data_IF_315777510527
#
_entry.id   IF_315777510527
#
_cell.length_a   1.000
_cell.length_b   1.000
_cell.length_c   1.000
_cell.angle_alpha   90.00
_cell.angle_beta   90.00
_cell.angle_gamma   90.00
#
_symmetry.space_group_name_H-M   'P 1'
#
loop_
_entity.id
_entity.type
_entity.pdbx_description
1 polymer ?
#
# COMPACT_ATOMS: atom_id res chain seq x y z
N UNK A 1 28.69 9.89 -9.61
CA UNK A 1 29.61 10.49 -10.70
C UNK A 1 30.49 10.74 -10.06
N UNK A 2 32.32 10.74 -10.98
CA UNK A 2 33.31 11.01 -10.17
C UNK A 2 33.45 12.48 -10.69
N UNK A 3 34.30 13.45 -9.99
CA UNK A 3 34.57 14.34 -9.92
C UNK A 3 34.73 15.17 -11.29
N UNK A 4 34.59 16.21 -12.27
CA UNK A 4 34.71 16.54 -13.26
C UNK A 4 36.73 17.28 -12.81
N UNK A 5 37.54 17.00 -13.43
CA UNK A 5 38.74 18.00 -13.73
C UNK A 5 38.63 19.19 -13.66
N UNK A 6 38.76 20.09 -12.58
CA UNK A 6 38.89 21.35 -12.87
C UNK A 6 39.51 21.71 -14.14
N UNK A 7 40.66 21.30 -14.39
CA UNK A 7 41.70 21.37 -15.86
C UNK A 7 40.33 21.72 -16.97
N UNK A 8 39.93 20.69 -16.91
CA UNK A 8 38.74 20.29 -18.48
C UNK A 8 37.69 21.27 -18.95
N UNK A 9 37.01 21.79 -17.21
CA UNK A 9 35.96 22.66 -17.72
C UNK A 9 35.66 23.51 -16.17
N UNK A 10 35.89 24.32 -16.02
CA UNK A 10 35.80 25.07 -14.30
C UNK A 10 34.23 25.56 -14.01
N UNK A 11 33.09 25.71 -15.53
CA UNK A 11 31.86 26.13 -15.15
C UNK A 11 31.09 24.81 -14.38
N UNK A 12 31.79 23.52 -15.27
CA UNK A 12 31.29 22.00 -14.83
C UNK A 12 31.70 21.91 -13.35
N UNK A 13 32.73 22.11 -13.46
CA UNK A 13 33.26 21.57 -12.06
C UNK A 13 32.84 22.18 -10.58
N UNK A 14 32.62 23.67 -11.10
CA UNK A 14 31.76 24.57 -10.19
C UNK A 14 30.57 24.10 -9.59
N UNK A 15 30.12 24.18 -10.62
CA UNK A 15 28.48 23.21 -10.77
C UNK A 15 28.65 22.27 -9.90
N UNK A 16 29.60 20.91 -10.25
CA UNK A 16 29.55 19.93 -9.45
C UNK A 16 29.94 19.60 -8.07
N UNK A 17 30.69 20.83 -7.52
CA UNK A 17 30.61 21.30 -6.16
C UNK A 17 29.48 21.63 -5.47
N UNK A 18 28.83 22.64 -6.04
CA UNK A 18 27.43 22.79 -6.06
C UNK A 18 26.67 22.04 -5.52
N UNK A 19 26.17 20.75 -6.64
CA UNK A 19 25.40 20.01 -6.36
C UNK A 19 25.75 18.64 -5.08
N UNK A 20 27.29 18.48 -5.22
CA UNK A 20 27.61 17.92 -4.23
C UNK A 20 27.25 18.12 -2.72
N UNK A 21 27.67 19.00 -2.40
CA UNK A 21 27.51 19.99 -1.42
C UNK A 21 26.52 20.02 -0.85
N UNK A 22 25.14 20.47 -1.85
CA UNK A 22 23.38 20.00 -1.86
C UNK A 22 23.36 18.82 -1.46
N UNK A 23 23.62 17.81 -2.35
CA UNK A 23 23.17 16.65 -1.65
C UNK A 23 24.51 15.85 -0.46
N UNK A 24 25.48 16.59 -0.15
CA UNK A 24 26.12 16.24 1.02
C UNK A 24 25.24 16.82 2.25
N UNK A 25 24.49 17.87 2.00
CA UNK A 25 23.67 18.46 3.18
C UNK A 25 22.37 17.66 3.51
N UNK A 26 22.08 17.48 2.01
CA UNK A 26 20.16 16.52 2.35
C UNK A 26 20.91 15.18 3.07
N UNK A 27 22.07 14.25 2.45
CA UNK A 27 22.35 13.30 3.01
C UNK A 27 22.44 13.15 5.00
N UNK A 28 23.12 14.38 5.16
CA UNK A 28 23.43 14.89 6.65
C UNK A 28 22.08 14.52 7.33
N UNK A 29 21.29 15.68 6.58
CA UNK A 29 19.77 16.28 7.26
C UNK A 29 19.04 14.64 7.53
N UNK A 30 19.53 13.87 6.55
CA UNK A 30 18.48 12.36 6.81
C UNK A 30 18.50 11.67 7.44
N UNK A 31 20.36 11.42 7.75
CA UNK A 31 20.75 10.42 8.34
C UNK A 31 21.03 9.94 9.60
N UNK A 32 20.25 11.13 10.74
CA UNK A 32 20.30 11.08 11.89
C UNK A 32 21.73 11.29 12.63
N UNK A 33 21.89 11.98 13.93
CA UNK A 33 23.31 12.32 14.40
C UNK A 33 24.69 10.92 14.34
N UNK A 34 24.11 9.86 14.57
CA UNK A 34 24.42 8.68 14.49
C UNK A 34 25.52 8.35 13.07
N UNK A 35 24.72 8.41 11.82
CA UNK A 35 25.39 8.65 10.38
C UNK A 35 26.11 9.68 10.66
N UNK A 36 25.86 10.73 10.36
CA UNK A 36 26.12 11.85 9.85
C UNK A 36 27.41 12.15 10.73
N UNK A 37 28.00 11.36 12.01
CA UNK A 37 29.13 11.68 12.86
C UNK A 37 29.94 10.73 11.78
N UNK A 38 29.60 9.52 11.29
CA UNK A 38 30.82 8.96 10.54
C UNK A 38 30.78 9.39 8.83
N UNK A 39 29.97 9.97 8.44
CA UNK A 39 30.02 10.30 6.94
C UNK A 39 30.73 12.36 7.07
N UNK A 40 30.91 13.08 8.17
CA UNK A 40 30.91 14.29 8.52
C UNK A 40 32.75 14.87 7.53
N UNK A 41 33.19 13.38 7.55
CA UNK A 41 34.71 13.81 6.90
C UNK A 41 34.58 13.68 5.43
N UNK A 42 33.55 12.98 4.77
CA UNK A 42 33.20 12.59 3.43
C UNK A 42 32.90 13.92 2.71
N UNK A 43 34.03 13.78 1.50
CA UNK A 43 33.65 15.09 0.73
C UNK A 43 33.27 14.77 -0.45
N UNK A 44 32.71 13.40 -0.97
CA UNK A 44 32.02 13.08 -1.78
C UNK A 44 30.58 12.29 -1.67
N UNK A 45 29.28 12.99 -2.20
CA UNK A 45 28.25 12.63 -1.94
C UNK A 45 27.80 11.20 -2.29
N UNK A 46 28.91 10.95 -3.40
CA UNK A 46 28.91 8.93 -4.07
C UNK A 46 30.06 8.22 -2.78
N UNK A 47 29.84 9.17 -2.50
CA UNK A 47 31.02 7.70 -1.40
C UNK A 47 30.68 8.03 -0.63
N UNK A 48 29.66 8.43 0.13
CA UNK A 48 28.55 8.54 1.11
C UNK A 48 27.66 7.87 1.15
N UNK A 49 27.06 8.00 -0.99
CA UNK A 49 26.11 7.36 -0.70
C UNK A 49 26.01 5.77 -1.15
N UNK A 50 27.46 5.16 -1.52
CA UNK A 50 27.86 3.75 -1.94
C UNK A 50 28.49 3.17 -0.10
N UNK A 51 29.08 4.00 0.34
CA UNK A 51 28.51 3.04 2.16
C UNK A 51 27.39 3.24 2.90
N UNK A 52 26.78 3.85 2.11
CA UNK A 52 25.03 3.82 2.83
C UNK A 52 24.65 2.20 2.17
N UNK A 53 24.96 2.42 1.10
CA UNK A 53 23.97 1.13 0.34
C UNK A 53 24.47 -0.04 0.69
N UNK A 54 25.74 -0.11 1.24
CA UNK A 54 26.51 -1.22 1.83
C UNK A 54 26.32 -1.43 2.99
N UNK A 55 25.57 -0.77 3.78
CA UNK A 55 25.44 -0.67 5.81
C UNK A 55 23.97 -1.05 5.95
N UNK A 56 22.92 -0.56 4.71
CA UNK A 56 21.25 -0.73 4.51
C UNK A 56 20.92 -1.51 2.97
N UNK A 57 21.69 -2.05 2.64
CA UNK A 57 21.52 -2.87 1.16
C UNK A 57 21.36 -4.75 1.47
N UNK A 58 21.29 -5.08 2.83
CA UNK A 58 21.15 -6.15 2.70
C UNK A 58 19.74 -6.35 3.42
N UNK A 59 19.26 -7.75 2.76
CA UNK A 59 17.80 -7.90 3.69
C UNK A 59 18.08 -8.63 4.90
N UNK A 60 17.51 -7.67 6.36
CA UNK A 60 17.43 -8.05 7.62
C UNK A 60 17.01 -9.62 7.71
N UNK A 61 18.31 -10.65 7.43
CA UNK A 61 18.17 -11.84 7.97
C UNK A 61 17.99 -12.12 9.38
N UNK A 62 16.56 -11.86 10.18
CA UNK A 62 15.97 -12.42 11.45
C UNK A 62 17.40 -12.80 12.11
N UNK A 63 18.06 -11.82 13.16
CA UNK A 63 19.04 -12.44 13.95
C UNK A 63 18.05 -12.86 15.04
N UNK A 64 18.16 -14.43 15.33
CA UNK A 64 17.52 -14.72 16.94
C UNK A 64 19.04 -14.95 17.49
N UNK A 65 19.54 -14.27 17.88
CA UNK A 65 20.15 -14.32 18.98
C UNK A 65 19.84 -14.85 20.09
N UNK A 66 20.51 -16.52 20.46
CA UNK A 66 20.25 -17.10 21.52
C UNK A 66 21.21 -16.65 22.59
N UNK A 67 20.64 -16.65 24.32
CA UNK A 67 22.06 -16.99 25.11
C UNK A 67 20.99 -16.97 26.64
N UNK A 68 21.38 -17.97 27.67
CA UNK A 68 20.60 -17.51 28.72
C UNK A 68 20.52 -19.12 29.39
N UNK A 69 21.29 -20.47 29.58
CA UNK A 69 20.75 -21.40 30.27
C UNK A 69 21.06 -20.84 32.29
N UNK A 70 20.54 -21.32 32.80
CA UNK A 70 20.77 -22.01 33.90
C UNK A 70 19.05 -22.31 34.81
N UNK A 71 18.24 -23.77 35.02
CA UNK A 71 19.19 -24.93 35.34
C UNK A 71 18.01 -25.86 35.59
N UNK A 72 18.25 -26.94 36.41
CA UNK A 72 17.48 -28.24 37.38
C UNK A 72 17.02 -28.93 36.14
N UNK A 73 17.18 -30.20 35.65
CA UNK A 73 17.70 -31.51 36.34
C UNK A 73 16.64 -31.96 36.55
N UNK A 74 16.05 -33.17 35.88
CA UNK A 74 16.40 -34.52 36.30
C UNK A 74 15.87 -35.78 35.51
N UNK A 75 16.44 -37.04 35.27
CA UNK A 75 15.96 -37.85 35.32
C UNK A 75 15.12 -38.94 33.98
N UNK A 76 15.94 -39.95 33.26
CA UNK A 76 16.14 -41.03 33.10
C UNK A 76 16.05 -41.46 31.71
N UNK A 77 16.61 -42.37 31.58
CA UNK A 77 17.54 -43.11 30.28
C UNK A 77 16.84 -44.47 29.67
N UNK A 78 16.63 -44.60 28.81
CA UNK A 78 16.79 -46.38 27.83
C UNK A 78 16.43 -46.15 26.19
N UNK A 79 17.59 -46.54 25.36
CA UNK A 79 18.20 -47.19 25.10
C UNK A 79 16.86 -48.21 24.74
N UNK A 80 16.77 -48.91 23.33
CA UNK A 80 17.47 -49.11 22.16
C UNK A 80 16.55 -49.88 21.09
N UNK A 81 16.76 -49.54 19.80
CA UNK A 81 16.81 -50.46 18.44
C UNK A 81 15.77 -51.00 18.34
N UNK A 82 15.07 -51.38 17.23
CA UNK A 82 15.24 -52.27 16.09
C UNK A 82 14.34 -52.10 14.86
N UNK A 83 15.08 -51.59 13.27
CA UNK A 83 14.41 -51.73 12.58
C UNK A 83 13.99 -53.03 11.71
N UNK A 84 13.72 -53.34 10.52
CA UNK A 84 13.30 -52.70 9.44
C UNK A 84 11.80 -52.98 8.02
N UNK A 85 11.77 -51.77 7.30
CA UNK A 85 11.46 -52.58 6.07
C UNK A 85 10.96 -53.96 5.71
N UNK A 86 9.68 -53.60 4.55
CA UNK A 86 9.36 -53.72 3.83
C UNK A 86 8.32 -53.98 2.84
N UNK A 87 7.74 -53.41 1.71
CA UNK A 87 7.01 -54.24 0.68
C UNK A 87 5.61 -54.42 0.22
N UNK A 88 5.05 -53.48 -0.30
CA UNK A 88 4.25 -54.32 -1.50
C UNK A 88 2.56 -54.07 -1.07
N UNK A 89 1.54 -53.11 -1.76
CA UNK A 89 0.75 -53.34 -2.76
C UNK A 89 -0.43 -54.24 -2.07
N UNK A 90 -1.98 -53.45 -2.01
CA UNK A 90 -2.92 -53.55 -2.93
C UNK A 90 -4.17 -53.19 -2.61
N UNK A 91 -5.00 -52.35 -3.46
CA UNK A 91 -6.26 -52.33 -3.59
C UNK A 91 -7.40 -51.91 -2.04
N UNK A 92 -8.02 -50.97 -3.13
CA UNK A 92 -9.47 -51.17 -2.55
C UNK A 92 -10.24 -51.26 -2.17
N UNK A 93 -11.13 -50.60 -0.84
CA UNK A 93 -12.45 -50.77 -0.67
C UNK A 93 -13.09 -49.73 -0.14
N UNK A 94 -14.14 -48.69 0.00
CA UNK A 94 -14.96 -47.87 0.82
C UNK A 94 -15.13 -48.11 2.29
N UNK A 95 -15.34 -46.95 2.80
CA UNK A 95 -15.81 -46.76 3.58
C UNK A 95 -15.34 -45.84 4.51
N UNK A 96 -15.45 -44.36 4.68
CA UNK A 96 -15.34 -43.64 6.36
C UNK A 96 -16.28 -42.67 6.41
N UNK A 97 -17.32 -42.97 6.49
CA UNK A 97 -18.25 -42.17 7.10
C UNK A 97 -17.77 -41.36 8.61
N UNK A 98 -17.40 -39.92 8.53
CA UNK A 98 -17.11 -39.20 9.64
C UNK A 98 -17.59 -37.82 9.38
N UNK A 99 -18.89 -37.29 9.55
CA UNK A 99 -19.90 -36.67 9.37
C UNK A 99 -18.37 -35.62 11.04
N UNK A 100 -17.68 -34.74 10.90
CA UNK A 100 -17.04 -33.47 11.62
C UNK A 100 -17.79 -32.64 11.26
N UNK A 101 -18.86 -32.03 11.97
CA UNK A 101 -19.64 -30.80 11.79
C UNK A 101 -18.53 -29.83 11.40
N UNK A 102 -19.10 -29.26 10.64
CA UNK A 102 -17.87 -28.12 9.86
C UNK A 102 -18.11 -26.86 11.37
N UNK A 103 -17.25 -25.98 11.16
CA UNK A 103 -16.90 -24.84 11.80
C UNK A 103 -17.62 -23.73 10.95
N UNK A 104 -18.56 -23.83 9.52
CA UNK A 104 -18.29 -23.21 8.57
C UNK A 104 -19.66 -22.91 8.56
N UNK A 105 -20.81 -23.72 9.17
CA UNK A 105 -22.30 -23.34 8.55
C UNK A 105 -23.08 -22.28 9.61
N UNK A 106 -22.49 -21.83 10.46
CA UNK A 106 -23.42 -21.01 10.93
C UNK A 106 -23.06 -19.13 10.61
N UNK A 107 -21.87 -19.43 10.22
CA UNK A 107 -21.66 -17.43 9.23
C UNK A 107 -22.53 -17.87 7.77
N UNK A 108 -22.68 -18.56 7.03
CA UNK A 108 -23.15 -18.83 6.01
C UNK A 108 -24.92 -18.45 6.12
N UNK A 109 -25.53 -18.55 7.36
CA UNK A 109 -27.27 -18.62 7.28
C UNK A 109 -27.07 -17.11 7.84
N UNK A 110 -26.43 -16.09 8.25
CA UNK A 110 -26.46 -14.70 8.61
C UNK A 110 -26.20 -13.75 7.22
N UNK A 111 -25.76 -14.36 6.45
CA UNK A 111 -25.31 -13.23 5.26
C UNK A 111 -26.46 -13.31 3.73
N UNK A 112 -27.48 -14.30 3.82
CA UNK A 112 -28.87 -14.52 3.45
C UNK A 112 -29.70 -12.95 3.80
N UNK A 113 -29.72 -13.25 5.38
CA UNK A 113 -30.59 -11.71 6.05
C UNK A 113 -29.82 -10.64 5.19
N UNK A 114 -28.92 -10.51 4.66
CA UNK A 114 -28.70 -9.05 3.85
C UNK A 114 -28.46 -9.17 2.47
N UNK A 115 -28.93 -10.79 1.97
CA UNK A 115 -28.77 -10.76 0.43
C UNK A 115 -29.52 -9.68 -0.54
N UNK A 116 -30.61 -9.04 0.04
CA UNK A 116 -31.33 -7.93 -0.52
C UNK A 116 -30.66 -6.72 -0.44
N UNK A 117 -30.31 -6.36 0.62
CA UNK A 117 -29.11 -5.41 1.02
C UNK A 117 -27.93 -5.17 0.10
N UNK A 118 -27.41 -6.21 -0.34
CA UNK A 118 -26.42 -6.37 -1.70
C UNK A 118 -26.77 -6.52 -2.57
N UNK A 119 -27.96 -6.78 -3.21
CA UNK A 119 -28.53 -6.39 -4.44
C UNK A 119 -28.86 -5.10 -4.58
N UNK A 120 -29.38 -4.31 -3.42
CA UNK A 120 -29.60 -2.83 -4.09
C UNK A 120 -28.24 -1.91 -3.58
N UNK A 121 -27.46 -2.27 -2.89
CA UNK A 121 -26.01 -1.40 -3.26
C UNK A 121 -25.00 -2.09 -4.83
N UNK A 122 -25.44 -3.33 -5.26
CA UNK A 122 -24.65 -4.13 -6.67
C UNK A 122 -25.13 -3.28 -7.21
N UNK A 123 -26.87 -3.21 -7.81
CA UNK A 123 -27.59 -2.74 -8.52
C UNK A 123 -27.95 -0.98 -8.33
N UNK A 124 -27.84 -0.28 -7.79
CA UNK A 124 -27.17 1.33 -7.64
C UNK A 124 -28.81 1.66 -7.08
N UNK A 125 -29.63 1.32 -6.38
CA UNK A 125 -30.92 1.30 -6.24
C UNK A 125 -30.82 2.05 -5.01
N UNK A 126 -30.77 3.24 -5.02
CA UNK A 126 -30.83 4.23 -3.94
C UNK A 126 -32.35 4.06 -2.95
N UNK A 127 -33.30 3.90 -3.29
CA UNK A 127 -34.49 4.07 -2.87
C UNK A 127 -34.92 2.81 -2.15
N UNK A 128 -34.69 1.93 -2.23
CA UNK A 128 -34.37 0.62 -2.19
C UNK A 128 -33.94 0.28 -0.81
N UNK A 129 -32.27 0.83 -1.29
CA UNK A 129 -31.22 0.88 -0.20
C UNK A 129 -31.52 1.70 0.95
N UNK A 130 -32.30 2.85 0.96
CA UNK A 130 -32.68 3.96 2.06
C UNK A 130 -33.86 3.13 2.71
N UNK A 131 -35.34 2.28 2.05
CA UNK A 131 -36.01 1.74 2.72
C UNK A 131 -35.55 0.55 3.60
N UNK A 132 -34.79 -0.20 3.06
CA UNK A 132 -34.37 -1.23 3.86
C UNK A 132 -33.27 -1.00 5.10
N UNK A 133 -32.68 -0.07 4.65
CA UNK A 133 -31.72 0.89 6.01
C UNK A 133 -32.52 1.28 7.17
N UNK A 134 -33.85 1.88 6.73
CA UNK A 134 -34.81 2.14 7.70
C UNK A 134 -35.69 1.12 8.18
N UNK A 135 -35.75 0.08 7.70
CA UNK A 135 -36.32 -1.01 8.68
C UNK A 135 -35.23 -1.66 9.19
N UNK A 136 -34.16 -1.37 8.78
CA UNK A 136 -33.00 -1.93 9.61
C UNK A 136 -31.73 -1.70 9.92
N UNK A 137 -31.88 -0.66 10.49
CA UNK A 137 -30.98 0.31 11.52
C UNK A 137 -29.26 0.07 11.49
N UNK A 138 -29.49 -1.41 11.90
CA UNK A 138 -28.02 -2.09 12.12
C UNK A 138 -27.26 -2.42 10.99
N UNK A 139 -27.65 -2.61 9.66
CA UNK A 139 -27.45 -2.90 8.58
C UNK A 139 -26.18 -2.24 8.29
N UNK A 140 -26.29 -0.85 8.52
CA UNK A 140 -25.46 0.15 8.16
C UNK A 140 -23.77 -0.33 8.52
N UNK A 141 -23.70 -0.79 9.85
CA UNK A 141 -22.34 -1.46 10.23
C UNK A 141 -22.31 -2.72 10.06
N UNK A 142 -23.19 -3.43 9.29
CA UNK A 142 -23.10 -4.77 9.28
C UNK A 142 -21.91 -5.58 8.36
N UNK A 143 -21.15 -6.56 9.00
CA UNK A 143 -20.10 -7.51 7.85
C UNK A 143 -21.42 -8.10 7.24
N UNK A 144 -21.54 -7.64 6.26
CA UNK A 144 -22.60 -8.63 5.55
C UNK A 144 -21.77 -9.51 4.08
N UNK A 145 -20.70 -9.43 3.79
CA UNK A 145 -20.18 -10.68 3.42
C UNK A 145 -19.03 -11.90 4.10
N UNK A 146 -18.37 -12.72 3.05
CA UNK A 146 -17.49 -13.73 4.04
C UNK A 146 -16.22 -12.97 4.52
N UNK A 147 -15.91 -11.62 3.20
CA UNK A 147 -14.12 -10.90 3.44
C UNK A 147 -14.82 -10.16 4.84
N UNK A 148 -16.05 -9.99 5.54
CA UNK A 148 -16.42 -9.03 6.26
C UNK A 148 -16.49 -7.46 5.89
N UNK A 149 -17.07 -7.29 4.63
CA UNK A 149 -17.19 -6.34 4.20
C UNK A 149 -18.68 -5.48 4.68
N UNK A 150 -18.33 -4.17 4.59
CA UNK A 150 -19.61 -3.09 4.96
C UNK A 150 -20.80 -2.93 3.56
N UNK A 151 -21.92 -2.54 3.81
CA UNK A 151 -22.53 -2.08 2.68
C UNK A 151 -21.64 -0.72 1.86
N UNK A 152 -21.35 -0.22 2.57
CA UNK A 152 -20.03 0.98 2.16
C UNK A 152 -18.67 0.28 1.49
N UNK A 153 -18.13 -0.38 2.00
CA UNK A 153 -16.91 -1.03 1.10
C UNK A 153 -17.64 -1.85 -0.70
N UNK A 154 -18.95 -2.25 -0.10
CA UNK A 154 -19.15 -2.89 -1.46
C UNK A 154 -19.63 -1.80 -2.60
N UNK A 155 -20.60 -0.71 -2.01
CA UNK A 155 -20.90 0.36 -2.73
C UNK A 155 -19.92 1.10 -3.38
N UNK A 156 -18.45 1.14 -2.71
CA UNK A 156 -17.23 1.85 -3.33
C UNK A 156 -16.93 1.15 -4.48
N UNK A 157 -16.72 0.14 -4.40
CA UNK A 157 -15.97 -1.18 -5.10
C UNK A 157 -17.32 -1.54 -6.84
N UNK A 158 -18.47 -0.49 -6.14
CA UNK A 158 -19.57 -0.98 -7.76
C UNK A 158 -19.41 0.73 -8.07
N UNK A 159 -18.40 1.47 -7.61
CA UNK A 159 -18.68 3.44 -8.19
C UNK A 159 -19.77 4.01 -7.75
N UNK A 160 -20.93 3.76 -7.11
CA UNK A 160 -21.99 4.19 -7.25
C UNK A 160 -21.79 5.36 -5.93
N UNK A 161 -21.43 6.39 -6.28
CA UNK A 161 -20.38 8.38 -5.85
C UNK A 161 -22.31 8.13 -4.99
N UNK A 162 -23.29 8.65 -5.21
CA UNK A 162 -24.46 8.98 -5.05
C UNK A 162 -24.92 8.34 -3.53
N UNK A 163 -24.59 6.52 -3.59
CA UNK A 163 -25.50 5.97 -2.47
C UNK A 163 -24.07 5.94 -1.59
N UNK A 164 -22.79 5.88 -2.03
CA UNK A 164 -21.57 6.40 -0.99
C UNK A 164 -21.84 7.63 0.22
N UNK A 165 -22.26 8.78 -0.52
CA UNK A 165 -22.97 9.70 0.04
C UNK A 165 -23.83 9.57 0.89
N UNK A 166 -24.75 9.05 0.91
CA UNK A 166 -26.10 8.31 1.44
C UNK A 166 -25.25 7.83 2.61
N UNK A 167 -24.89 7.30 2.66
CA UNK A 167 -23.85 6.20 3.59
C UNK A 167 -23.68 6.76 4.44
N UNK A 168 -22.36 7.52 4.00
CA UNK A 168 -21.41 8.47 4.72
C UNK A 168 -21.89 8.59 5.61
N UNK A 169 -23.30 9.45 5.30
CA UNK A 169 -24.09 11.01 6.15
C UNK A 169 -24.83 9.74 7.23
N UNK A 170 -25.31 8.71 6.72
CA UNK A 170 -26.08 7.69 7.91
C UNK A 170 -24.92 7.39 9.06
N UNK A 171 -23.64 7.19 8.78
CA UNK A 171 -22.55 6.57 9.44
C UNK A 171 -22.32 7.37 10.42
N UNK A 172 -21.89 6.90 11.20
CA UNK A 172 -21.03 7.53 12.29
C UNK A 172 -19.44 7.19 12.32
N UNK A 173 -18.47 8.26 12.81
CA UNK A 173 -17.33 7.89 12.61
C UNK A 173 -16.64 6.42 13.29
N UNK A 174 -17.02 5.58 14.01
CA UNK A 174 -17.04 4.11 14.18
C UNK A 174 -17.00 2.93 12.90
N UNK A 175 -18.15 3.64 12.35
CA UNK A 175 -18.57 2.71 11.11
C UNK A 175 -17.98 2.46 9.93
N UNK A 176 -17.68 4.22 9.74
CA UNK A 176 -16.77 4.74 8.57
C UNK A 176 -15.32 4.00 8.97
N UNK A 177 -14.91 3.55 9.82
CA UNK A 177 -13.22 2.95 10.28
C UNK A 177 -13.45 1.07 9.83
N UNK A 178 -14.45 0.96 10.20
CA UNK A 178 -14.78 -0.73 9.99
C UNK A 178 -13.69 -0.76 8.71
N UNK A 179 -13.18 -2.03 9.17
CA UNK A 179 -12.11 -2.60 8.43
C UNK A 179 -12.52 -3.86 7.86
N UNK A 180 -12.37 -4.32 6.38
CA UNK A 180 -12.27 -5.38 6.12
C UNK A 180 -11.83 -7.01 6.48
N UNK A 181 -11.70 -8.02 5.55
CA UNK A 181 -10.81 -9.40 6.70
C UNK A 181 -9.25 -8.87 5.91
N UNK A 182 -8.75 -7.64 5.27
CA UNK A 182 -7.36 -7.55 4.82
C UNK A 182 -7.50 -6.21 5.48
N UNK A 183 -8.14 -5.96 6.12
CA UNK A 183 -7.84 -4.95 6.82
C UNK A 183 -8.02 -3.36 6.39
N UNK A 184 -8.62 -3.37 4.94
CA UNK A 184 -8.58 -2.22 4.23
C UNK A 184 -10.37 -1.62 4.70
N UNK A 185 -10.30 0.00 5.15
CA UNK A 185 -11.80 0.35 5.28
C UNK A 185 -11.74 1.17 3.90
N UNK A 186 -13.35 0.90 3.87
CA UNK A 186 -14.17 1.44 2.11
C UNK A 186 -13.34 2.29 1.97
N UNK A 187 -13.13 3.51 2.40
CA UNK A 187 -11.85 4.60 2.01
C UNK A 187 -11.17 4.14 1.10
N UNK A 188 -10.41 3.23 2.16
CA UNK A 188 -9.18 2.61 1.82
C UNK A 188 -9.19 2.14 0.01
N UNK A 189 -10.09 1.23 0.01
CA UNK A 189 -10.84 0.46 -1.37
C UNK A 189 -11.08 1.73 -2.33
N UNK A 190 -11.54 2.44 -1.88
CA UNK A 190 -11.51 3.87 -2.68
C UNK A 190 -10.19 4.35 -3.21
N UNK A 191 -9.40 4.54 -2.60
CA UNK A 191 -8.26 4.63 -2.54
C UNK A 191 -7.37 4.24 -4.21
N UNK A 192 -7.78 2.49 -3.72
CA UNK A 192 -7.10 1.48 -4.59
C UNK A 192 -8.37 1.66 -6.08
N UNK A 193 -9.14 2.15 -6.16
CA UNK A 193 -9.82 2.57 -7.36
C UNK A 193 -9.39 4.02 -8.21
N UNK A 194 -8.67 4.97 -7.48
CA UNK A 194 -8.75 6.05 -7.81
C UNK A 194 -9.24 6.98 -7.87
N UNK A 195 -10.64 6.92 -7.29
CA UNK A 195 -12.11 7.29 -7.45
C UNK A 195 -11.95 8.87 -6.52
N UNK A 196 -11.47 9.89 -6.70
CA UNK A 196 -11.45 11.11 -5.65
C UNK A 196 -12.59 11.40 -4.85
N UNK A 197 -13.56 11.41 -5.58
CA UNK A 197 -14.95 12.27 -5.32
C UNK A 197 -15.08 11.51 -4.27
N UNK A 198 -15.47 10.10 -4.13
CA UNK A 198 -15.31 9.09 -3.45
C UNK A 198 -14.49 9.36 -2.25
N UNK A 199 -13.55 9.21 -2.13
CA UNK A 199 -12.25 9.35 -0.93
C UNK A 199 -12.53 11.04 -0.44
N UNK A 200 -13.00 11.99 -1.11
CA UNK A 200 -13.14 13.52 -0.91
C UNK A 200 -14.14 13.63 0.30
N UNK A 201 -15.67 12.71 -0.11
CA UNK A 201 -16.71 12.53 0.53
C UNK A 201 -16.36 11.79 1.69
N UNK A 202 -15.61 10.82 1.95
CA UNK A 202 -15.64 10.20 3.10
C UNK A 202 -14.55 10.69 4.19
N UNK A 203 -13.57 11.85 3.67
CA UNK A 203 -12.86 12.24 4.33
C UNK A 203 -13.03 13.25 5.15
N UNK A 204 -14.23 14.12 4.14
CA UNK A 204 -14.98 15.46 4.59
C UNK A 204 -15.72 15.04 6.17
N UNK A 205 -16.38 13.48 6.28
CA UNK A 205 -16.94 13.03 7.65
C UNK A 205 -16.15 12.58 8.41
N UNK A 206 -14.57 12.14 8.40
CA UNK A 206 -13.98 11.55 9.09
C UNK A 206 -12.91 11.63 8.83
N UNK A 207 -11.66 12.76 8.88
CA UNK A 207 -9.90 12.96 8.46
C UNK A 207 -9.80 11.59 9.46
N UNK A 208 -10.02 11.34 10.10
CA UNK A 208 -8.94 10.57 10.90
C UNK A 208 -8.91 9.08 9.80
N UNK A 209 -9.52 9.16 9.23
CA UNK A 209 -9.41 7.60 8.36
C UNK A 209 -8.51 7.31 7.61
N UNK A 210 -7.63 8.67 7.19
CA UNK A 210 -5.99 8.75 6.53
C UNK A 210 -5.00 8.00 7.25
N UNK A 211 -5.13 7.88 8.30
CA UNK A 211 -4.47 7.15 9.40
C UNK A 211 -4.76 5.57 9.62
N UNK A 212 -5.59 5.25 8.76
CA UNK A 212 -6.28 4.11 9.43
C UNK A 212 -5.30 3.01 8.54
N UNK A 213 -4.39 1.88 8.76
CA UNK A 213 -3.23 1.01 8.22
C UNK A 213 -4.18 -0.28 8.04
N UNK A 214 -4.09 -0.34 6.56
CA UNK A 214 -4.75 -1.61 5.99
C UNK A 214 -3.66 -3.53 6.48
N UNK A 215 -4.04 -4.29 7.02
CA UNK A 215 -3.31 -5.27 7.72
C UNK A 215 -2.21 -5.88 7.28
N UNK A 216 -2.40 -6.27 5.66
CA UNK A 216 -1.50 -7.03 4.97
C UNK A 216 -0.27 -6.07 4.74
N UNK A 217 0.06 -5.41 4.84
CA UNK A 217 1.05 -4.42 4.52
C UNK A 217 1.49 -2.98 5.81
N UNK A 218 0.28 -3.08 6.10
CA UNK A 218 0.43 -1.85 7.64
C UNK A 218 0.61 -0.65 6.35
N UNK A 219 -0.17 -0.37 5.13
CA UNK A 219 0.02 0.73 4.36
C UNK A 219 -1.24 1.82 5.02
N UNK A 220 -1.10 3.11 5.14
CA UNK A 220 -2.21 4.27 5.03
C UNK A 220 -2.50 4.75 3.77
N UNK A 221 -3.58 5.08 3.25
CA UNK A 221 -3.69 5.57 2.43
C UNK A 221 -2.93 6.74 1.40
N UNK A 222 -1.72 7.17 1.76
CA UNK A 222 -1.12 7.96 0.86
C UNK A 222 -0.06 7.21 0.50
N UNK A 223 0.29 6.03 0.66
CA UNK A 223 1.52 4.58 0.65
C UNK A 223 0.38 4.07 -0.38
N UNK A 224 -0.71 3.14 -0.23
CA UNK A 224 -1.73 2.71 -0.97
C UNK A 224 -1.80 3.70 -2.55
N UNK A 225 -2.40 4.95 -2.52
CA UNK A 225 -2.44 5.47 -3.23
C UNK A 225 -1.28 5.86 -4.29
N UNK A 226 0.04 5.63 -3.98
CA UNK A 226 1.27 5.90 -4.57
C UNK A 226 1.59 4.26 -4.85
N UNK A 227 1.18 3.47 -4.56
CA UNK A 227 1.39 1.51 -5.14
C UNK A 227 0.81 1.73 -6.41
N UNK A 228 -0.73 2.75 -6.55
CA UNK A 228 -1.45 2.52 -7.95
C UNK A 228 -1.41 3.48 -8.73
N UNK A 229 -0.37 4.08 -8.74
CA UNK A 229 0.00 5.47 -9.62
C UNK A 229 -0.60 7.02 -9.19
N UNK A 230 -2.02 6.84 -8.62
CA UNK A 230 -2.68 7.60 -8.31
C UNK A 230 -1.87 9.28 -7.59
N UNK A 231 -0.68 9.96 -8.59
CA UNK A 231 0.05 10.80 -8.06
C UNK A 231 -1.01 12.49 -7.65
N UNK A 232 -1.92 12.79 -8.15
CA UNK A 232 -3.01 13.72 -7.56
C UNK A 232 -3.81 13.27 -6.36
N UNK A 233 -4.09 12.01 -6.25
CA UNK A 233 -5.09 11.31 -5.18
C UNK A 233 -3.46 11.39 -3.81
N UNK A 234 -2.29 11.13 -4.36
CA UNK A 234 -1.49 10.59 -3.59
C UNK A 234 -1.02 12.14 -2.64
N UNK A 235 -0.74 13.35 -3.63
CA UNK A 235 -0.51 14.48 -3.09
C UNK A 235 -1.55 15.24 -2.26
N UNK A 236 -2.78 15.13 -2.76
CA UNK A 236 -3.90 15.65 -1.79
C UNK A 236 -3.94 15.05 -0.47
N UNK A 237 -3.47 13.17 -0.65
CA UNK A 237 -3.50 12.51 1.04
C UNK A 237 -2.14 13.03 1.77
N UNK A 238 -1.02 13.19 0.81
CA UNK A 238 -0.01 13.56 1.55
C UNK A 238 -0.27 14.94 2.50
N UNK A 239 -1.21 15.58 2.12
CA UNK A 239 -1.15 17.12 2.61
C UNK A 239 -2.05 17.03 3.82
N UNK A 240 -3.39 15.90 3.54
CA UNK A 240 -3.77 15.71 4.95
C UNK A 240 -3.22 14.17 5.90
N UNK A 241 -2.38 13.64 5.51
CA UNK A 241 -1.25 12.50 6.51
C UNK A 241 -1.01 13.64 7.71
N UNK A 242 -1.36 13.23 8.99
CA UNK A 242 -0.25 13.47 10.22
C UNK A 242 0.93 13.45 9.79
N UNK A 243 1.95 14.36 10.41
CA UNK A 243 3.13 14.31 9.89
C UNK A 243 4.05 13.01 11.45
N UNK A 244 2.87 12.85 12.32
CA UNK A 244 3.72 11.69 13.45
C UNK A 244 3.37 10.31 12.40
N UNK A 245 2.26 9.62 11.69
CA UNK A 245 2.43 8.93 10.48
C UNK A 245 3.41 8.53 9.88
N UNK A 246 3.96 9.45 9.38
CA UNK A 246 5.40 9.30 8.76
C UNK A 246 6.21 9.29 9.38
N UNK A 247 6.65 9.42 10.96
CA UNK A 247 7.60 9.03 11.40
C UNK A 247 7.87 7.33 11.46
N UNK A 248 9.31 7.16 11.41
CA UNK A 248 9.74 6.18 11.58
C UNK A 248 8.91 5.04 12.66
N UNK A 249 8.61 5.54 13.59
CA UNK A 249 8.68 4.60 14.87
C UNK A 249 6.57 4.18 14.36
N UNK A 250 5.77 4.90 13.37
CA UNK A 250 4.54 4.43 12.92
C UNK A 250 4.93 3.39 11.78
N UNK A 251 6.09 2.74 11.26
CA UNK A 251 5.91 2.05 10.45
C UNK A 251 6.38 2.42 8.94
N UNK A 252 6.18 2.09 7.89
CA UNK A 252 7.77 1.91 6.70
C UNK A 252 6.83 3.56 5.99
N UNK A 253 5.70 3.80 6.23
CA UNK A 253 5.10 5.17 5.43
C UNK A 253 5.81 5.84 4.87
N UNK A 254 6.67 6.46 5.74
CA UNK A 254 7.73 7.99 5.26
C UNK A 254 8.76 7.11 4.29
N UNK A 255 9.58 5.90 4.79
CA UNK A 255 10.15 5.61 3.95
C UNK A 255 9.92 5.24 2.75
N UNK A 256 8.32 4.33 2.12
CA UNK A 256 7.78 4.38 1.10
C UNK A 256 7.96 5.59 0.19
N UNK A 257 7.36 6.83 0.98
CA UNK A 257 7.19 7.92 0.29
C UNK A 257 8.64 8.48 -0.28
N UNK A 258 9.52 8.15 0.65
CA UNK A 258 11.45 9.13 0.21
C UNK A 258 11.60 7.72 -1.03
N UNK A 259 11.49 6.79 -0.97
CA UNK A 259 11.94 6.09 -2.06
C UNK A 259 11.48 6.37 -3.47
N UNK A 260 9.73 6.18 -3.64
CA UNK A 260 8.75 6.55 -4.58
C UNK A 260 9.80 8.09 -5.46
N UNK A 261 9.84 8.74 -3.94
CA UNK A 261 10.50 10.31 -4.54
C UNK A 261 11.95 10.05 -5.08
N UNK A 262 12.68 9.23 -4.58
CA UNK A 262 14.36 8.88 -4.89
C UNK A 262 13.94 8.68 -6.45
N UNK A 263 12.78 7.49 -7.02
CA UNK A 263 12.70 6.43 -7.80
C UNK A 263 12.49 7.92 -8.76
N UNK A 264 11.55 8.39 -9.21
CA UNK A 264 11.02 9.49 -9.70
C UNK A 264 11.87 10.51 -10.31
N UNK A 265 12.60 11.11 -8.91
CA UNK A 265 13.96 12.06 -9.70
C UNK A 265 14.51 11.34 -10.57
N UNK A 266 15.36 9.84 -10.25
CA UNK A 266 16.04 8.95 -11.02
C UNK A 266 15.55 9.02 -12.44
N UNK A 267 14.54 8.62 -12.53
CA UNK A 267 13.70 8.28 -13.90
C UNK A 267 14.10 10.35 -14.74
N UNK A 268 13.47 11.13 -14.05
CA UNK A 268 14.07 12.39 -14.68
C UNK A 268 14.89 12.79 -15.04
N UNK A 269 16.01 11.68 -13.74
CA UNK A 269 17.53 12.55 -14.46
C UNK A 269 18.12 11.38 -15.54
N UNK A 270 17.28 10.37 -16.09
CA UNK A 270 17.74 9.84 -16.76
C UNK A 270 17.06 10.49 -18.44
N UNK A 271 15.70 10.44 -18.22
CA UNK A 271 15.24 10.76 -19.42
C UNK A 271 15.87 12.47 -19.34
N UNK A 272 16.48 13.11 -18.73
CA UNK A 272 17.15 14.49 -19.09
C UNK A 272 18.97 14.49 -19.94
N UNK A 273 18.97 13.11 -19.43
CA UNK A 273 20.30 13.00 -19.86
C UNK A 273 20.21 11.81 -21.65
N UNK A 274 19.69 11.57 -21.38
CA UNK A 274 19.25 10.70 -22.99
C UNK A 274 17.52 10.92 -23.44
N UNK A 275 17.32 12.35 -24.00
CA UNK A 275 16.45 12.43 -24.35
C UNK A 275 15.37 11.54 -25.23
N UNK A 276 16.44 10.70 -25.79
CA UNK A 276 16.12 9.78 -26.89
C UNK A 276 15.41 8.56 -26.09
N UNK A 277 15.83 8.28 -25.02
CA UNK A 277 14.59 7.39 -24.29
C UNK A 277 13.68 7.53 -24.18
N UNK A 278 12.85 8.86 -24.34
CA UNK A 278 11.36 8.98 -24.11
C UNK A 278 10.86 8.20 -25.17
N UNK A 279 11.48 8.06 -26.27
CA UNK A 279 11.33 7.88 -27.60
C UNK A 279 11.57 6.83 -28.29
N UNK A 280 12.70 5.88 -27.48
CA UNK A 280 12.73 4.20 -28.01
C UNK A 280 11.85 3.14 -27.25
N UNK A 281 11.85 2.42 -28.22
CA UNK A 281 11.08 1.18 -27.93
C UNK A 281 11.68 0.29 -26.91
N UNK A 282 10.35 -0.43 -25.97
CA UNK A 282 10.67 -1.09 -25.33
C UNK A 282 10.54 -2.32 -25.85
N UNK A 283 10.29 -3.80 -24.89
CA UNK A 283 10.33 -4.85 -25.49
C UNK A 283 9.04 -5.21 -26.03
N UNK A 284 8.15 -4.55 -25.63
CA UNK A 284 6.42 -4.90 -25.68
C UNK A 284 6.53 -3.54 -27.41
N UNK A 285 7.72 -3.16 -27.95
CA UNK A 285 7.72 -2.34 -29.15
C UNK A 285 6.46 -1.00 -28.97
N UNK A 286 6.57 -0.70 -27.52
CA UNK A 286 6.14 1.23 -26.88
C UNK A 286 7.01 1.81 -26.21
N UNK A 287 6.80 2.98 -26.98
CA UNK A 287 7.90 4.51 -26.52
C UNK A 287 7.22 4.26 -25.31
N UNK A 288 8.32 4.81 -24.09
CA UNK A 288 7.39 5.21 -22.74
C UNK A 288 6.52 6.78 -23.23
N UNK A 289 6.89 7.46 -24.01
CA UNK A 289 5.76 8.26 -24.53
C UNK A 289 4.68 8.20 -25.13
N UNK A 290 4.61 6.91 -25.97
CA UNK A 290 3.56 5.96 -26.03
C UNK A 290 2.27 5.77 -24.76
N UNK A 291 3.12 5.08 -23.78
CA UNK A 291 2.85 4.41 -22.72
C UNK A 291 2.14 5.44 -22.28
N UNK A 292 3.24 6.76 -21.57
CA UNK A 292 2.50 7.85 -20.73
C UNK A 292 1.31 8.45 -21.76
N UNK A 293 0.87 8.45 -23.34
CA UNK A 293 -0.16 9.38 -23.70
C UNK A 293 -1.37 8.35 -23.56
N UNK A 294 -1.01 6.39 -23.35
CA UNK A 294 -2.22 5.92 -23.38
C UNK A 294 -2.74 5.31 -21.68
N UNK A 295 -1.89 5.81 -21.45
CA UNK A 295 -2.37 6.05 -19.67
C UNK A 295 -3.19 7.03 -20.05
N UNK A 296 -4.56 6.61 -19.61
CA UNK A 296 -5.60 7.77 -20.27
C UNK A 296 -6.24 7.99 -18.85
N UNK A 297 -5.69 7.63 -17.63
CA UNK A 297 -5.73 8.04 -16.21
C UNK A 297 -4.74 8.72 -15.78
N UNK A 298 -3.85 9.23 -16.35
CA UNK A 298 -2.31 10.19 -15.82
C UNK A 298 -3.17 11.58 -16.36
N UNK A 299 -3.61 11.63 -17.10
CA UNK A 299 -4.37 13.18 -17.59
C UNK A 299 -5.66 13.40 -17.60
N UNK A 300 -6.38 14.04 -16.74
CA UNK A 300 -8.04 14.05 -16.51
C UNK A 300 -8.74 14.87 -17.38
N UNK A 301 -7.37 15.78 -18.50
CA UNK A 301 -8.11 16.27 -19.84
C UNK A 301 -9.26 15.62 -20.31
N UNK A 302 -9.40 14.63 -20.36
CA UNK A 302 -10.45 13.54 -21.25
C UNK A 302 -11.91 14.01 -21.01
N UNK A 303 -12.06 14.44 -20.29
CA UNK A 303 -13.80 14.97 -20.15
C UNK A 303 -14.05 16.06 -20.42
N UNK A 304 -14.47 16.28 -21.39
CA UNK A 304 -15.41 17.98 -21.90
C UNK A 304 -14.83 19.16 -21.46
N UNK A 305 -14.12 20.18 -22.36
CA UNK A 305 -13.92 21.01 -22.89
C UNK A 305 -14.94 21.25 -23.62
N UNK A 306 -16.62 21.28 -22.91
CA UNK A 306 -17.60 22.64 -23.99
C UNK A 306 -17.35 23.42 -23.86
N UNK A 307 -16.14 23.94 -24.66
CA UNK A 307 -15.81 25.54 -24.99
C UNK A 307 -16.68 25.69 -26.35
N UNK A 308 -17.37 26.37 -26.75
CA UNK A 308 -18.15 26.61 -27.88
C UNK A 308 -19.38 26.64 -27.91
N UNK A 309 -20.77 26.69 -27.65
CA UNK A 309 -21.98 26.85 -28.63
C UNK A 309 -21.59 28.32 -28.60
N UNK A 310 -21.95 29.03 -29.58
CA UNK A 310 -22.51 30.34 -30.02
C UNK A 310 -23.33 30.65 -29.55
#
# INVERSE_FOLDING_TARGET
MEPPKPEDDIVKYEAWIEKNASALNAIGLSCGLDIFSQIKKINSAKVVWDMLAKMYGQPSQGVLNPVGEQGNSSNISGIKEDKPSEAAANQTTDRNSSNNPGRGDEKSHDYVKYAALLNHVRSGDLDALKDFLRLHPKATSAKITFIDQTALHIVVLAGHEHIVEELVDRMSNDNLAIQDIDGYTALARATTSGNYQMVECMIKKNQKLVSIAESSWGSILVVISMNFDYKELAHYLYSLTPQQDLEPEKGHHGASLVSFAIYILALVGLIRRCPQLAFTLDREQFSPLYVLASTSEAFLSGKHLVFWKQ
#
